data_IF_047136923756
#
_entry.id   IF_047136923756
#
_cell.length_a   1.000
_cell.length_b   1.000
_cell.length_c   1.000
_cell.angle_alpha   90.00
_cell.angle_beta   90.00
_cell.angle_gamma   90.00
#
_symmetry.space_group_name_H-M   'P 1'
#
loop_
_entity.id
_entity.type
_entity.pdbx_description
1 polymer ?
#
# COMPACT_ATOMS: atom_id res chain seq x y z
N UNK A 1 10.65 -3.00 -9.81
CA UNK A 1 9.58 -2.66 -8.89
C UNK A 1 8.42 -3.07 -9.69
N UNK A 2 7.48 -4.24 -9.39
CA UNK A 2 6.51 -3.95 -10.05
C UNK A 2 5.46 -2.29 -10.40
N UNK A 3 5.01 -2.43 -11.48
CA UNK A 3 3.97 -1.07 -11.31
C UNK A 3 3.07 -0.88 -10.26
N UNK A 4 2.81 0.44 -9.66
CA UNK A 4 1.79 0.35 -8.87
C UNK A 4 0.41 0.07 -9.41
N UNK A 5 0.08 -0.67 -8.87
CA UNK A 5 -1.23 -1.24 -9.22
C UNK A 5 -2.29 0.01 -8.86
N UNK A 6 -3.15 0.51 -10.08
CA UNK A 6 -3.73 1.76 -10.35
C UNK A 6 -5.21 1.47 -8.92
N UNK A 7 -5.22 1.77 -8.24
CA UNK A 7 -6.40 1.47 -7.01
C UNK A 7 -7.32 3.07 -6.91
N UNK A 8 -8.64 2.49 -6.65
CA UNK A 8 -9.48 3.64 -6.47
C UNK A 8 -9.45 4.47 -5.64
N UNK A 9 -8.91 4.13 -4.62
CA UNK A 9 -8.46 4.74 -3.33
C UNK A 9 -6.53 4.40 -2.70
N UNK A 10 -6.60 5.16 -2.17
CA UNK A 10 -5.11 6.05 -1.70
C UNK A 10 -4.83 4.48 -0.66
N UNK A 11 -3.20 4.12 -0.24
CA UNK A 11 -2.84 3.08 0.49
C UNK A 11 -3.33 3.27 1.79
N UNK A 12 -3.34 4.33 2.64
CA UNK A 12 -3.86 4.93 3.52
C UNK A 12 -5.31 4.61 3.96
N UNK A 13 -6.15 4.65 3.09
CA UNK A 13 -7.67 4.45 3.27
C UNK A 13 -7.73 2.69 3.00
N UNK A 14 -6.75 2.01 2.50
CA UNK A 14 -6.55 0.60 2.85
C UNK A 14 -6.15 -0.01 3.89
N UNK A 15 -5.35 0.56 4.68
CA UNK A 15 -4.62 -0.20 6.12
C UNK A 15 -5.42 0.04 7.48
N UNK A 16 -6.85 0.83 7.64
CA UNK A 16 -7.53 -0.12 8.25
C UNK A 16 -8.54 -1.25 7.98
N UNK A 17 -8.49 -1.33 6.46
CA UNK A 17 -9.81 -2.37 6.28
C UNK A 17 -8.66 -3.54 6.14
N UNK A 18 -7.41 -3.71 5.81
CA UNK A 18 -6.48 -4.56 5.72
C UNK A 18 -6.43 -5.23 7.73
N UNK A 19 -6.05 -4.26 7.97
CA UNK A 19 -6.02 -4.32 9.57
C UNK A 19 -7.05 -4.80 10.45
N UNK A 20 -8.39 -4.82 10.07
CA UNK A 20 -9.65 -5.27 9.92
C UNK A 20 -9.46 -7.47 9.62
N UNK A 21 -8.46 -7.54 8.92
CA UNK A 21 -8.32 -9.04 8.12
C UNK A 21 -7.77 -9.80 9.25
N UNK A 22 -8.24 -11.05 9.53
CA UNK A 22 -8.24 -11.77 10.84
C UNK A 22 -6.81 -12.06 10.21
N UNK A 23 -6.26 -12.64 8.93
CA UNK A 23 -4.75 -12.76 8.74
C UNK A 23 -3.80 -12.04 8.76
N UNK A 24 -4.22 -10.78 9.02
CA UNK A 24 -3.18 -9.63 9.20
C UNK A 24 -2.22 -9.37 10.31
N UNK A 25 -1.06 -9.69 9.56
CA UNK A 25 0.15 -9.21 10.59
C UNK A 25 1.22 -7.79 10.41
N UNK A 26 1.40 -7.19 11.27
CA UNK A 26 2.03 -5.83 11.22
C UNK A 26 3.76 -6.14 10.17
N UNK A 27 4.35 -5.87 9.61
CA UNK A 27 5.52 -5.33 9.42
C UNK A 27 6.48 -5.99 10.07
N UNK A 28 7.69 -6.53 9.87
CA UNK A 28 9.02 -5.84 10.62
C UNK A 28 8.93 -4.81 10.83
N UNK A 29 9.62 -4.19 11.83
CA UNK A 29 9.92 -2.83 11.87
C UNK A 29 11.44 -2.27 10.66
N UNK A 30 11.87 -1.19 10.39
CA UNK A 30 12.40 -0.46 9.59
C UNK A 30 13.79 -1.34 9.92
N UNK A 31 14.42 -1.97 8.97
CA UNK A 31 15.62 -2.21 9.51
C UNK A 31 17.12 -1.76 8.89
N UNK A 32 16.32 -0.38 8.89
CA UNK A 32 17.70 0.89 8.65
C UNK A 32 17.47 1.36 10.13
N UNK A 33 18.96 1.89 10.28
CA UNK A 33 18.84 2.83 11.84
C UNK A 33 18.14 3.96 11.74
N UNK A 34 17.75 3.75 13.09
CA UNK A 34 16.51 4.97 13.66
C UNK A 34 17.06 6.10 12.98
N UNK A 35 18.31 6.78 13.96
CA UNK A 35 19.07 8.12 13.71
C UNK A 35 19.47 8.71 12.78
N UNK A 36 19.14 7.35 11.33
CA UNK A 36 19.63 8.18 9.82
C UNK A 36 18.12 8.18 8.97
N UNK A 37 17.44 7.99 9.67
CA UNK A 37 15.86 8.16 8.88
C UNK A 37 15.27 10.01 8.82
N UNK A 38 15.03 10.02 7.39
CA UNK A 38 14.26 11.48 7.17
C UNK A 38 13.08 11.47 8.20
N UNK A 39 13.21 12.14 8.99
CA UNK A 39 12.05 12.12 10.41
C UNK A 39 11.08 13.37 9.56
N UNK A 40 10.73 14.14 8.28
CA UNK A 40 9.97 15.09 7.51
C UNK A 40 8.88 13.32 6.98
N UNK A 41 9.38 12.40 6.54
CA UNK A 41 8.53 11.33 6.55
C UNK A 41 7.90 10.11 6.99
N UNK A 42 6.71 10.04 6.74
CA UNK A 42 6.40 9.05 8.25
C UNK A 42 5.43 8.02 6.97
N UNK A 43 5.77 6.54 7.93
CA UNK A 43 5.06 5.40 6.83
C UNK A 43 3.76 5.01 8.27
N UNK A 44 2.80 5.40 8.44
CA UNK A 44 1.93 5.01 8.68
C UNK A 44 1.69 3.56 9.00
N UNK A 45 1.68 2.56 7.51
CA UNK A 45 2.00 0.88 8.19
C UNK A 45 3.06 0.49 8.86
N UNK A 46 4.36 1.26 9.04
CA UNK A 46 5.82 1.05 9.80
C UNK A 46 5.35 1.81 11.08
N UNK A 47 4.51 2.95 10.80
CA UNK A 47 4.58 4.14 12.34
C UNK A 47 5.63 4.10 12.72
N UNK A 48 6.74 4.43 11.67
CA UNK A 48 8.21 4.84 11.80
C UNK A 48 8.46 5.87 10.66
N UNK A 49 9.22 6.86 11.21
CA UNK A 49 9.95 7.73 10.37
C UNK A 49 11.02 7.54 8.84
N UNK A 50 11.11 8.07 8.13
CA UNK A 50 12.12 7.25 7.15
C UNK A 50 11.36 7.25 5.28
N UNK A 51 10.27 6.75 5.57
CA UNK A 51 9.70 7.19 4.32
C UNK A 51 8.49 7.14 4.30
N UNK A 52 7.19 7.89 3.38
CA UNK A 52 5.89 7.91 3.24
C UNK A 52 5.51 6.74 3.24
N UNK A 53 4.11 6.58 3.26
CA UNK A 53 3.13 5.56 3.52
C UNK A 53 2.99 5.31 1.72
N UNK A 54 2.91 5.82 0.79
CA UNK A 54 3.03 5.48 -1.00
C UNK A 54 4.29 5.32 -1.14
N UNK A 55 5.42 5.22 -0.33
CA UNK A 55 6.76 4.93 -0.60
C UNK A 55 6.93 2.97 0.06
N UNK A 56 6.47 2.89 0.70
CA UNK A 56 6.46 1.70 1.37
C UNK A 56 6.29 0.53 0.15
N UNK A 57 6.88 -0.34 0.17
CA UNK A 57 7.31 -1.49 -0.82
C UNK A 57 6.44 -2.79 0.33
N UNK A 58 6.12 -2.66 1.62
CA UNK A 58 5.75 -4.00 2.43
C UNK A 58 4.18 -3.75 2.20
N UNK A 59 3.65 -2.42 1.87
CA UNK A 59 2.44 -2.18 1.93
C UNK A 59 1.83 -2.74 0.60
N UNK A 60 2.65 -1.92 -0.10
CA UNK A 60 2.64 -2.62 -1.99
C UNK A 60 1.90 -3.35 -2.40
N UNK A 61 3.44 -4.67 -1.64
CA UNK A 61 3.17 -6.17 -1.67
C UNK A 61 2.08 -7.41 -1.36
N UNK A 62 1.95 -6.11 0.00
CA UNK A 62 0.54 -6.69 0.91
C UNK A 62 -0.97 -6.81 -0.17
N UNK A 63 -0.85 -5.41 -0.42
CA UNK A 63 -2.24 -4.86 -1.76
C UNK A 63 -1.84 -5.59 -2.84
N UNK A 64 -1.17 -5.90 -3.28
CA UNK A 64 -1.41 -6.60 -4.56
C UNK A 64 -1.43 -8.16 -4.54
N UNK A 65 -1.16 -8.90 -3.39
CA UNK A 65 -1.53 -10.36 -2.83
C UNK A 65 -2.71 -10.54 -2.40
N UNK A 66 -3.15 -9.29 -1.76
CA UNK A 66 -4.73 -9.46 -1.40
C UNK A 66 -5.76 -9.17 -2.67
N UNK A 67 -5.06 -8.35 -3.22
CA UNK A 67 -5.96 -8.20 -4.89
C UNK A 67 -6.09 -9.33 -5.85
N UNK A 68 -4.73 -10.32 -5.92
CA UNK A 68 -4.22 -11.55 -6.20
C UNK A 68 -5.40 -11.90 -5.61
N UNK A 69 -5.50 -12.17 -4.62
CA UNK A 69 -6.14 -13.47 -3.49
C UNK A 69 -7.84 -12.81 -3.91
N UNK A 70 -8.14 -12.18 -4.47
CA UNK A 70 -9.73 -11.84 -4.49
C UNK A 70 -10.56 -10.66 -3.33
N UNK A 71 -9.69 -10.55 -2.35
CA UNK A 71 -9.76 -9.60 -1.66
C UNK A 71 -10.00 -8.53 -1.38
N UNK A 72 -9.66 -7.62 -2.72
CA UNK A 72 -9.59 -6.20 -2.82
C UNK A 72 -9.48 -6.09 -4.44
N UNK A 73 -10.31 -6.76 -4.84
CA UNK A 73 -10.53 -6.72 -6.35
C UNK A 73 -11.32 -5.38 -7.01
N UNK A 74 -12.01 -5.23 -5.78
CA UNK A 74 -13.39 -3.58 -6.20
C UNK A 74 -12.61 -2.33 -6.16
N UNK A 75 -11.69 -2.53 -5.16
CA UNK A 75 -10.76 -1.37 -5.27
C UNK A 75 -9.56 -1.07 -6.42
N UNK A 76 -9.45 -1.84 -7.68
CA UNK A 76 -8.74 -1.88 -8.57
C UNK A 76 -9.54 -0.77 -9.55
N UNK A 77 -9.06 0.24 -10.03
CA UNK A 77 -9.03 0.88 -10.88
C UNK A 77 -9.09 0.13 -12.31
N UNK A 78 -10.21 -0.39 -12.91
CA UNK A 78 -10.85 -1.01 -14.26
C UNK A 78 -10.32 0.46 -15.36
N UNK A 79 -9.48 -0.01 -15.39
CA UNK A 79 -8.88 1.15 -17.08
C UNK A 79 -9.58 1.21 -18.28
N UNK A 80 -11.02 0.03 -17.99
CA UNK A 80 -11.94 0.26 -19.10
C UNK A 80 -12.37 2.00 -19.31
N UNK A 81 -12.15 2.59 -19.89
CA UNK A 81 -12.00 4.02 -20.38
C UNK A 81 -11.32 4.54 -21.46
N UNK A 82 -10.79 3.84 -22.25
CA UNK A 82 -9.60 4.09 -23.30
C UNK A 82 -10.49 4.09 -24.69
N UNK A 83 -11.52 4.28 -24.89
CA UNK A 83 -12.36 4.36 -25.84
C UNK A 83 -13.34 5.51 -26.44
N UNK A 84 -12.77 6.81 -26.45
CA UNK A 84 -13.34 7.67 -27.04
C UNK A 84 -12.58 8.06 -28.43
N UNK A 85 -13.57 6.93 -29.45
CA UNK A 85 -13.41 6.89 -30.61
C UNK A 85 -14.47 7.85 -31.13
N UNK A 86 -14.56 9.12 -31.39
CA UNK A 86 -15.43 10.23 -32.15
C UNK A 86 -14.04 10.93 -32.85
#
# INVERSE_FOLDING_TARGET
MPPLTPLSISYEKFLPMIQDMSDFRWPRPLGTNPSKRDHSKKCVFHKEHGHITEECRCLHYLVERLIRAGHLKQYLRSDAGGRDAS
#
